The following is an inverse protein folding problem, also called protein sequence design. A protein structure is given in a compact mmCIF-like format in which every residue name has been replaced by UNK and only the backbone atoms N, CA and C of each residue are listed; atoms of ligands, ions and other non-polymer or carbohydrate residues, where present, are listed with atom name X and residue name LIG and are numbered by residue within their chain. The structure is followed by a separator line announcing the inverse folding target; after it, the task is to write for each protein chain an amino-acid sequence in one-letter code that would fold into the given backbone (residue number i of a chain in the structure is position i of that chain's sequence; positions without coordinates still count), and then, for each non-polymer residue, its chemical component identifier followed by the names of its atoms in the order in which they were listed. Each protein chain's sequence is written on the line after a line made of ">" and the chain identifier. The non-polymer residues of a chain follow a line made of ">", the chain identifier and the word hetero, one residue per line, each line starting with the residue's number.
data_IF_690473021934
#
_entry.id   IF_690473021934
#
_cell.length_a   1.000
_cell.length_b   1.000
_cell.length_c   1.000
_cell.angle_alpha   90.00
_cell.angle_beta   90.00
_cell.angle_gamma   90.00
#
_symmetry.space_group_name_H-M   'P 1'
#
loop_
_entity.id
_entity.type
_entity.pdbx_description
1 polymer ?
#
# COMPACT_ATOMS: atom_id res chain seq x y z
N UNK A 1 20.81 0.37 1.97
CA UNK A 1 19.45 0.82 1.54
C UNK A 1 19.13 0.05 0.48
N UNK A 2 18.18 -0.93 0.79
CA UNK A 2 17.74 -2.07 -0.27
C UNK A 2 16.29 -1.07 -0.65
N UNK A 3 16.87 -0.94 -1.82
CA UNK A 3 15.68 -0.85 -2.83
C UNK A 3 14.42 -2.00 -3.31
N UNK A 4 13.12 -1.86 -2.81
CA UNK A 4 12.22 -3.15 -3.20
C UNK A 4 12.58 -3.92 -2.00
N UNK A 5 12.71 -3.46 -0.72
CA UNK A 5 12.45 -4.53 0.39
C UNK A 5 11.99 -3.76 1.86
N UNK A 6 11.08 -4.21 2.38
CA UNK A 6 10.50 -3.86 3.61
C UNK A 6 11.63 -4.66 4.34
N UNK A 7 11.88 -3.99 5.86
CA UNK A 7 12.66 -4.29 6.78
C UNK A 7 12.35 -4.13 8.10
N UNK A 8 12.65 -4.68 9.13
CA UNK A 8 12.37 -4.71 10.76
C UNK A 8 13.73 -4.28 10.99
N UNK A 9 13.60 -3.57 12.25
CA UNK A 9 14.29 -3.56 13.21
C UNK A 9 15.06 -4.41 13.67
N UNK A 10 14.02 -5.54 13.93
CA UNK A 10 15.02 -6.82 14.42
C UNK A 10 15.44 -7.64 13.28
N UNK A 11 15.97 -7.14 11.89
CA UNK A 11 16.69 -7.86 11.13
C UNK A 11 15.65 -8.77 10.10
N UNK A 12 14.50 -8.81 10.19
CA UNK A 12 14.02 -9.22 9.21
C UNK A 12 13.38 -8.81 7.95
N UNK A 13 13.74 -9.24 6.90
CA UNK A 13 13.38 -8.74 5.41
C UNK A 13 12.88 -9.13 4.54
N UNK A 14 11.80 -8.16 3.73
CA UNK A 14 11.03 -9.47 2.78
C UNK A 14 11.05 -8.54 1.54
N UNK A 15 11.09 -8.97 0.22
CA UNK A 15 11.05 -8.13 -0.80
C UNK A 15 9.46 -7.49 -1.36
N UNK A 16 9.50 -6.22 -2.10
CA UNK A 16 7.98 -5.57 -2.10
C UNK A 16 8.20 -4.82 -3.19
N UNK A 17 7.07 -5.12 -3.95
CA UNK A 17 6.50 -4.12 -4.67
C UNK A 17 6.96 -2.57 -4.34
N UNK A 18 7.69 -1.61 -4.70
CA UNK A 18 7.82 -0.05 -4.38
C UNK A 18 6.54 0.69 -5.17
N UNK A 19 6.01 1.41 -4.66
CA UNK A 19 4.80 2.38 -5.54
C UNK A 19 5.25 3.76 -5.32
N UNK A 20 5.09 4.25 -6.33
CA UNK A 20 5.01 5.39 -6.85
C UNK A 20 4.38 6.56 -6.52
N UNK A 21 3.98 8.10 -6.66
CA UNK A 21 3.22 9.23 -6.50
C UNK A 21 1.87 8.20 -8.17
N UNK A 22 2.57 8.27 -9.48
CA UNK A 22 1.85 7.71 -11.13
C UNK A 22 2.04 6.19 -10.49
N UNK A 23 1.78 5.64 -9.51
CA UNK A 23 1.64 3.68 -9.73
C UNK A 23 0.36 3.86 -9.84
N UNK A 24 -0.53 2.70 -10.72
CA UNK A 24 -1.51 2.81 -10.84
C UNK A 24 -1.92 1.33 -10.04
N UNK A 25 -2.14 1.32 -8.50
CA UNK A 25 -2.06 -0.32 -7.70
C UNK A 25 -3.01 -0.86 -7.76
N UNK A 26 -3.96 -0.33 -8.41
CA UNK A 26 -5.02 -1.24 -8.79
C UNK A 26 -4.79 -2.22 -10.39
N UNK A 27 -4.13 -1.66 -11.47
CA UNK A 27 -3.80 -2.47 -12.63
C UNK A 27 -1.84 -3.39 -12.04
N UNK A 28 -1.14 -2.85 -10.72
CA UNK A 28 -0.10 -3.53 -10.91
C UNK A 28 -0.53 -4.91 -10.46
N UNK A 29 -1.79 -4.69 -9.28
CA UNK A 29 -2.11 -5.88 -8.25
C UNK A 29 -2.95 -6.81 -8.86
N UNK A 30 -3.60 -6.71 -9.96
CA UNK A 30 -4.41 -7.05 -10.87
C UNK A 30 -3.39 -7.78 -11.54
N UNK A 31 -2.39 -7.63 -12.42
CA UNK A 31 -1.41 -8.19 -13.17
C UNK A 31 -1.13 -9.05 -12.44
N UNK A 32 -0.18 -8.94 -10.98
CA UNK A 32 0.53 -9.99 -9.74
C UNK A 32 -0.55 -10.96 -9.27
N UNK A 33 -1.77 -10.53 -9.33
CA UNK A 33 -2.92 -11.42 -8.89
C UNK A 33 -3.57 -12.75 -10.45
N UNK A 34 -3.22 -12.06 -11.62
CA UNK A 34 -3.02 -13.36 -12.54
C UNK A 34 -2.06 -13.85 -12.96
N UNK A 35 -1.42 -13.74 -12.74
CA UNK A 35 0.43 -14.16 -12.44
C UNK A 35 0.27 -15.90 -11.08
N UNK A 36 0.15 -15.00 -10.42
CA UNK A 36 -0.60 -15.86 -9.07
C UNK A 36 -1.38 -15.35 -7.95
N UNK A 37 -2.57 -16.22 -7.56
CA UNK A 37 -3.42 -15.50 -6.85
C UNK A 37 -3.09 -15.42 -5.71
N UNK A 38 -3.38 -13.68 -5.16
CA UNK A 38 -2.77 -13.07 -4.00
C UNK A 38 -4.03 -13.08 -3.10
N UNK A 39 -4.56 -13.38 -1.53
CA UNK A 39 -4.95 -13.78 -1.12
C UNK A 39 -5.01 -12.62 -0.10
N UNK A 40 -4.42 -11.31 -0.14
CA UNK A 40 -4.31 -10.39 1.07
C UNK A 40 -3.27 -9.28 0.40
N UNK A 41 -3.28 -8.06 0.60
CA UNK A 41 -2.38 -6.93 -0.25
C UNK A 41 -2.14 -6.40 1.45
N UNK A 42 -0.54 -6.22 1.94
CA UNK A 42 -0.56 -5.37 2.77
C UNK A 42 0.26 -4.14 2.08
N UNK A 43 -0.03 -3.25 2.58
CA UNK A 43 0.51 -1.68 2.02
C UNK A 43 1.30 -1.24 3.07
N UNK A 44 2.50 -1.16 3.55
CA UNK A 44 3.07 -0.60 4.44
C UNK A 44 3.95 1.18 4.02
N UNK A 45 3.92 1.80 5.06
CA UNK A 45 4.12 3.52 4.60
C UNK A 45 2.52 4.20 4.64
N UNK A 46 1.51 3.44 4.54
CA UNK A 46 0.33 3.79 3.82
C UNK A 46 0.03 5.53 4.14
N UNK A 47 0.77 6.18 4.93
CA UNK A 47 0.49 7.69 4.67
C UNK A 47 1.20 8.32 3.53
N UNK A 48 1.25 7.95 2.63
CA UNK A 48 2.25 8.59 1.51
C UNK A 48 1.52 7.95 0.55
N UNK A 49 0.71 7.18 0.14
CA UNK A 49 -0.47 7.43 -0.25
C UNK A 49 -1.37 8.72 -1.39
N UNK A 50 -1.64 8.84 -2.42
CA UNK A 50 -2.32 9.90 -2.46
C UNK A 50 -4.16 9.60 -3.07
N UNK A 51 -5.15 10.31 -2.54
CA UNK A 51 -6.02 9.84 -2.68
C UNK A 51 -6.80 9.22 -3.93
N UNK A 52 -6.26 8.98 -5.10
CA UNK A 52 -6.68 8.03 -6.25
C UNK A 52 -6.04 6.87 -5.79
N UNK A 53 -4.90 6.96 -5.19
CA UNK A 53 -4.23 5.53 -4.72
C UNK A 53 -5.34 4.45 -3.72
N UNK A 54 -5.47 6.01 -2.72
CA UNK A 54 -6.24 4.90 -1.47
C UNK A 54 -7.52 4.24 -2.23
N UNK A 55 -8.40 5.14 -3.20
CA UNK A 55 -9.56 4.63 -4.52
C UNK A 55 -9.00 3.57 -5.10
N UNK A 56 -8.13 3.64 -5.87
CA UNK A 56 -7.71 2.08 -6.31
C UNK A 56 -7.45 1.09 -5.24
N UNK A 57 -7.11 0.92 -4.43
CA UNK A 57 -7.04 0.01 -3.40
C UNK A 57 -8.85 -0.31 -2.76
N UNK A 58 -9.56 0.24 -3.27
CA UNK A 58 -10.89 0.12 -2.42
C UNK A 58 -11.42 -0.66 -3.77
N UNK A 59 -11.15 -0.23 -5.25
CA UNK A 59 -11.36 -0.94 -6.23
C UNK A 59 -10.65 -2.59 -6.07
N UNK A 60 -9.56 -2.67 -5.74
CA UNK A 60 -9.03 -3.81 -5.43
C UNK A 60 -9.81 -5.18 -4.75
N UNK A 61 -10.34 -4.16 -3.10
CA UNK A 61 -10.94 -4.81 -2.43
C UNK A 61 -12.61 -5.09 -3.10
N UNK A 62 -12.90 -4.78 -3.85
CA UNK A 62 -14.29 -4.41 -4.39
C UNK A 62 -14.33 -5.40 -5.92
N UNK A 63 -13.81 -5.27 -7.06
CA UNK A 63 -13.30 -6.16 -7.71
C UNK A 63 -12.50 -7.36 -8.30
N UNK A 64 -11.86 -7.52 -7.35
CA UNK A 64 -10.50 -8.83 -7.39
C UNK A 64 -10.93 -9.52 -5.81
N UNK A 65 -11.65 -9.06 -4.79
CA UNK A 65 -12.30 -9.52 -3.55
C UNK A 65 -11.12 -10.01 -3.64
N UNK A 66 -9.78 -9.47 -3.10
CA UNK A 66 -8.32 -9.49 -2.47
C UNK A 66 -8.74 -7.97 -1.14
N UNK A 67 -8.34 -8.70 0.04
CA UNK A 67 -8.54 -7.82 1.45
C UNK A 67 -6.80 -6.82 1.32
N UNK A 68 -7.27 -5.29 2.08
CA UNK A 68 -5.66 -4.55 1.36
C UNK A 68 -5.99 -4.56 3.07
N UNK A 69 -4.56 -4.36 3.65
CA UNK A 69 -4.37 -4.07 4.78
C UNK A 69 -3.06 -3.11 4.80
N UNK A 70 -3.40 -1.80 5.54
CA UNK A 70 -2.67 -0.77 5.45
C UNK A 70 -2.09 -0.29 6.51
N UNK A 71 -1.11 -0.09 6.91
CA UNK A 71 -0.26 0.07 8.07
C UNK A 71 0.59 1.30 7.57
N UNK A 72 0.57 2.35 8.68
CA UNK A 72 1.37 3.90 8.23
C UNK A 72 1.07 4.49 9.67
N UNK A 73 1.80 5.67 9.31
CA UNK A 73 1.12 6.80 10.63
C UNK A 73 -0.13 7.81 10.22
N UNK A 74 -0.60 8.06 11.05
CA UNK A 74 -1.81 8.93 11.35
C UNK A 74 -1.68 10.20 10.82
N UNK A 75 -0.85 10.68 11.74
CA UNK A 75 -0.14 12.18 11.90
C UNK A 75 1.38 12.71 11.61
N UNK A 76 1.36 14.01 11.37
CA UNK A 76 2.80 14.47 11.17
C UNK A 76 3.25 14.67 12.65
N UNK A 77 4.06 14.99 12.30
CA UNK A 77 5.16 15.67 13.44
C UNK A 77 4.37 17.00 14.09
N UNK A 78 3.47 18.11 13.47
CA UNK A 78 2.89 18.75 14.15
C UNK A 78 0.87 18.34 14.37
N UNK A 79 1.03 17.13 14.15
CA UNK A 79 -0.18 16.46 14.64
C UNK A 79 -1.29 16.29 13.37
N UNK A 80 -1.09 17.19 12.69
CA UNK A 80 -1.95 16.93 11.34
C UNK A 80 -1.78 15.42 10.45
N UNK A 81 -3.34 15.05 9.99
CA UNK A 81 -3.59 13.99 9.17
C UNK A 81 -2.36 14.07 8.06
N UNK A 82 -1.48 13.03 7.71
CA UNK A 82 -0.90 13.20 6.47
C UNK A 82 -1.96 12.57 5.42
N UNK A 83 -2.15 12.92 4.26
CA UNK A 83 -2.82 12.54 2.79
C UNK A 83 -3.64 11.66 2.92
N UNK A 84 -2.56 10.35 2.84
CA UNK A 84 -3.24 8.55 2.55
C UNK A 84 -3.78 8.27 3.62
N UNK A 85 -3.36 9.08 5.01
CA UNK A 85 -4.35 8.23 6.20
C UNK A 85 -5.36 9.37 6.52
N UNK A 86 -5.60 10.66 5.50
CA UNK A 86 -7.21 10.62 5.46
C UNK A 86 -7.84 10.46 4.67
N UNK A 87 -7.59 9.91 3.39
CA UNK A 87 -8.59 9.27 2.89
C UNK A 87 -8.61 7.43 3.04
N UNK A 88 -7.89 7.05 4.22
CA UNK A 88 -7.98 5.65 4.63
C UNK A 88 -9.30 5.63 5.97
N UNK A 89 -9.58 6.85 6.79
CA UNK A 89 -10.36 7.18 7.66
C UNK A 89 -11.58 7.29 7.09
#
# INVERSE_FOLDING_TARGET
>A
FGVGKVSSRIGLQSDAHLFRQDTNLYQEIAGLNEVEKRHCILVDECQFLSKEQVYQLTEVVDKLHIPVLCYGLRTDFLGELFEGSKYLL
#
